data_IF_618254743996
#
_entry.id   IF_618254743996
#
_cell.length_a   1.000
_cell.length_b   1.000
_cell.length_c   1.000
_cell.angle_alpha   90.00
_cell.angle_beta   90.00
_cell.angle_gamma   90.00
#
_symmetry.space_group_name_H-M   'P 1'
#
loop_
_entity.id
_entity.type
_entity.pdbx_description
1 polymer ?
#
# COMPACT_ATOMS: atom_id res chain seq x y z
N UNK A 1 12.30 75.25 -16.38
CA UNK A 1 11.53 73.82 -17.71
C UNK A 1 13.31 72.71 -16.70
N UNK A 2 13.08 71.25 -16.66
CA UNK A 2 14.65 70.86 -15.87
C UNK A 2 14.01 69.69 -14.85
N UNK A 3 13.49 68.32 -15.65
CA UNK A 3 13.12 67.31 -14.98
C UNK A 3 14.13 66.16 -14.49
N UNK A 4 14.51 65.51 -13.77
CA UNK A 4 14.88 64.02 -12.96
C UNK A 4 16.35 64.85 -12.39
N UNK A 5 16.72 64.12 -11.91
CA UNK A 5 16.51 61.95 -11.27
C UNK A 5 16.61 62.13 -9.71
N UNK A 6 15.40 60.87 -9.29
CA UNK A 6 15.33 60.17 -8.32
C UNK A 6 15.83 59.01 -8.79
N UNK A 7 16.97 58.20 -8.30
CA UNK A 7 16.81 56.88 -7.90
C UNK A 7 17.93 56.36 -7.09
N UNK A 8 17.72 55.50 -6.43
CA UNK A 8 18.82 54.45 -5.46
C UNK A 8 18.31 54.33 -3.95
N UNK A 9 18.00 53.71 -3.78
CA UNK A 9 18.09 52.51 -2.58
C UNK A 9 17.03 51.78 -2.49
N UNK A 10 16.51 50.62 -3.26
CA UNK A 10 15.54 49.45 -3.16
C UNK A 10 16.30 48.30 -3.00
N UNK A 11 17.41 47.32 -2.50
CA UNK A 11 18.03 46.16 -2.51
C UNK A 11 18.25 45.78 -1.30
N UNK A 12 17.14 45.09 -0.54
CA UNK A 12 17.52 44.37 0.61
C UNK A 12 16.19 43.96 0.72
N UNK A 13 16.16 42.58 1.66
CA UNK A 13 14.90 41.46 1.54
C UNK A 13 14.44 40.44 0.43
N UNK A 14 15.25 40.01 -0.38
CA UNK A 14 15.08 39.16 -0.90
C UNK A 14 15.48 37.58 -1.00
N UNK A 15 16.18 37.48 0.42
CA UNK A 15 16.79 36.32 0.93
C UNK A 15 16.45 35.77 2.22
N UNK A 16 14.94 35.08 2.52
CA UNK A 16 14.12 34.58 2.93
C UNK A 16 12.97 33.45 3.15
N UNK A 17 12.79 32.59 2.24
CA UNK A 17 12.08 31.95 1.38
C UNK A 17 12.70 30.59 1.03
N UNK A 18 13.90 29.81 1.31
CA UNK A 18 14.14 28.76 0.81
C UNK A 18 13.86 27.70 2.45
N UNK A 19 12.56 27.90 2.78
CA UNK A 19 11.76 27.10 3.83
C UNK A 19 11.78 25.45 2.83
N UNK A 20 12.84 24.67 2.87
CA UNK A 20 12.43 23.48 3.02
C UNK A 20 11.72 22.67 3.55
N UNK A 21 10.05 22.41 3.15
CA UNK A 21 9.37 22.06 4.14
C UNK A 21 10.14 20.59 4.78
N UNK A 22 10.51 20.52 5.98
CA UNK A 22 11.14 19.57 7.07
C UNK A 22 9.14 19.36 7.62
N UNK A 23 9.14 17.96 6.81
CA UNK A 23 7.82 17.44 7.07
C UNK A 23 8.80 16.78 7.68
N UNK A 24 8.14 15.97 9.23
CA UNK A 24 8.29 14.62 9.77
C UNK A 24 8.54 13.34 8.84
N UNK A 25 9.80 12.78 9.07
CA UNK A 25 9.74 11.47 8.33
C UNK A 25 9.02 10.48 8.43
N UNK A 26 8.70 9.57 7.91
CA UNK A 26 7.21 8.68 7.68
C UNK A 26 8.19 7.99 8.61
N UNK A 27 7.54 6.81 9.96
CA UNK A 27 8.35 5.66 10.21
C UNK A 27 7.60 4.64 9.74
N UNK A 28 8.24 3.52 9.98
CA UNK A 28 7.41 2.14 9.77
C UNK A 28 6.43 2.20 10.51
N UNK A 29 6.83 2.91 11.85
CA UNK A 29 5.61 2.83 12.62
C UNK A 29 4.42 3.41 12.34
N UNK A 30 4.30 4.09 11.82
CA UNK A 30 3.41 5.09 11.30
C UNK A 30 2.83 4.17 10.21
N UNK A 31 3.08 3.51 9.46
CA UNK A 31 2.33 2.92 8.24
C UNK A 31 1.36 2.05 8.54
N UNK A 32 0.44 2.77 7.43
CA UNK A 32 -1.09 1.85 7.94
C UNK A 32 -1.59 0.75 7.32
N UNK A 33 -1.21 -0.74 7.76
CA UNK A 33 -1.81 -1.75 7.03
C UNK A 33 -3.14 -2.87 7.03
N UNK A 34 -3.91 -1.83 7.52
CA UNK A 34 -4.97 -1.74 7.51
C UNK A 34 -6.02 -1.30 6.53
N UNK A 35 -6.29 -1.61 5.02
CA UNK A 35 -7.10 -0.77 3.59
C UNK A 35 -7.80 -1.62 3.00
N UNK A 36 -8.37 -0.71 2.49
CA UNK A 36 -9.25 -1.49 1.10
C UNK A 36 -9.20 -0.50 0.01
N UNK A 37 -8.75 -0.82 -1.23
CA UNK A 37 -8.21 -0.52 -2.29
C UNK A 37 -8.78 -1.23 -3.74
N UNK A 38 -8.19 -0.16 -5.22
CA UNK A 38 -7.48 -1.19 -6.02
C UNK A 38 -6.40 -1.16 -5.85
N UNK A 39 -5.95 -1.92 -7.00
CA UNK A 39 -4.48 -2.32 -7.26
C UNK A 39 -3.67 -2.98 -8.65
N UNK A 40 -3.49 -1.96 -9.36
CA UNK A 40 -2.36 -2.39 -10.50
C UNK A 40 -1.79 -3.45 -10.37
N UNK A 41 -1.32 -4.65 -10.62
CA UNK A 41 -0.15 -5.94 -10.51
C UNK A 41 0.28 -5.74 -11.64
N UNK A 42 1.57 -5.88 -12.22
CA UNK A 42 2.60 -6.20 -12.72
C UNK A 42 3.23 -7.53 -12.09
N UNK A 43 3.48 -8.77 -13.04
CA UNK A 43 4.37 -9.56 -12.59
C UNK A 43 4.60 -10.55 -13.94
N UNK A 44 5.17 -11.60 -13.44
CA UNK A 44 5.59 -12.75 -14.87
C UNK A 44 4.87 -13.29 -15.78
N UNK A 45 3.64 -13.36 -14.80
CA UNK A 45 2.30 -13.58 -15.32
C UNK A 45 1.32 -12.61 -16.30
N UNK A 46 1.87 -11.47 -16.15
CA UNK A 46 0.92 -10.71 -16.79
C UNK A 46 0.40 -9.29 -15.94
N UNK A 47 -0.12 -8.53 -16.44
CA UNK A 47 -0.76 -7.53 -15.58
C UNK A 47 -2.30 -7.57 -15.56
N UNK A 48 -2.64 -6.86 -13.96
CA UNK A 48 -4.15 -7.17 -13.73
C UNK A 48 -4.63 -6.18 -12.68
N UNK A 49 -5.68 -5.55 -12.72
CA UNK A 49 -6.12 -4.76 -11.71
C UNK A 49 -6.91 -5.47 -10.86
N UNK A 50 -6.98 -5.03 -9.59
CA UNK A 50 -7.59 -6.04 -8.62
C UNK A 50 -7.94 -4.95 -7.65
N UNK A 51 -9.42 -5.62 -6.80
CA UNK A 51 -9.63 -5.37 -5.80
C UNK A 51 -8.90 -6.05 -4.82
N UNK A 52 -8.25 -4.92 -3.54
CA UNK A 52 -7.86 -5.32 -2.55
C UNK A 52 -8.19 -5.25 -1.39
N UNK A 53 -8.19 -5.93 -0.65
CA UNK A 53 -8.51 -5.52 0.94
C UNK A 53 -7.41 -6.09 2.04
N UNK A 54 -7.50 -5.47 3.15
CA UNK A 54 -6.65 -6.17 3.88
C UNK A 54 -7.36 -5.86 5.40
N UNK A 55 -7.45 -6.46 6.56
CA UNK A 55 -8.11 -6.71 7.69
C UNK A 55 -6.84 -6.61 8.65
N UNK A 56 -5.11 -6.19 8.57
CA UNK A 56 -4.33 -6.91 8.64
C UNK A 56 -3.73 -8.32 9.00
N UNK A 57 -2.75 -8.76 9.54
CA UNK A 57 -2.01 -9.97 9.20
C UNK A 57 -2.71 -11.23 9.09
N UNK A 58 -3.38 -11.33 9.76
CA UNK A 58 -4.57 -12.49 9.31
C UNK A 58 -5.58 -12.48 8.52
N UNK A 59 -6.01 -10.95 7.61
CA UNK A 59 -7.39 -10.90 7.25
C UNK A 59 -6.88 -10.78 6.04
N UNK A 60 -6.93 -11.03 4.48
CA UNK A 60 -7.07 -10.12 3.57
C UNK A 60 -7.69 -11.14 2.46
N UNK A 61 -8.04 -9.66 1.32
CA UNK A 61 -8.53 -10.41 -0.27
C UNK A 61 -8.07 -9.91 -1.32
N UNK A 62 -7.99 -10.22 -2.33
CA UNK A 62 -7.54 -10.47 -3.71
C UNK A 62 -8.75 -10.98 -4.81
N UNK A 63 -9.13 -9.81 -5.65
CA UNK A 63 -9.91 -10.26 -6.64
C UNK A 63 -9.19 -9.79 -8.06
N UNK A 64 -9.23 -10.35 -9.02
CA UNK A 64 -9.25 -9.94 -9.87
C UNK A 64 -10.20 -9.62 -11.25
N UNK A 65 -9.87 -7.91 -11.27
CA UNK A 65 -10.99 -7.02 -11.97
C UNK A 65 -10.73 -7.31 -13.11
N UNK A 66 -9.88 -7.28 -13.78
CA UNK A 66 -8.99 -6.85 -15.15
C UNK A 66 -8.26 -8.10 -15.37
N UNK A 67 -8.31 -8.38 -16.67
CA UNK A 67 -7.17 -9.22 -17.29
C UNK A 67 -7.21 -10.44 -17.50
N UNK A 68 -6.61 -11.79 -18.24
CA UNK A 68 -5.98 -12.87 -18.26
C UNK A 68 -7.03 -13.79 -17.65
N UNK A 69 -7.46 -13.50 -16.20
CA UNK A 69 -8.03 -14.71 -15.35
C UNK A 69 -8.81 -13.96 -14.25
N UNK A 70 -9.73 -12.52 -15.13
CA UNK A 70 -10.97 -12.04 -13.84
C UNK A 70 -12.01 -12.59 -13.40
N UNK A 71 -12.35 -12.56 -12.51
CA UNK A 71 -12.87 -13.14 -11.36
C UNK A 71 -12.62 -14.20 -10.49
N UNK A 72 -11.00 -14.41 -10.74
CA UNK A 72 -10.43 -15.43 -9.46
C UNK A 72 -9.99 -14.64 -8.42
N UNK A 73 -10.68 -15.43 -7.56
CA UNK A 73 -10.36 -14.13 -6.12
C UNK A 73 -9.64 -15.14 -5.43
N UNK A 74 -9.09 -14.56 -3.96
CA UNK A 74 -8.29 -15.13 -2.85
C UNK A 74 -8.61 -14.57 -1.92
N UNK A 75 -9.00 -15.17 -0.68
CA UNK A 75 -9.75 -15.13 0.61
C UNK A 75 -8.93 -15.50 1.81
N UNK A 76 -8.20 -15.31 2.71
CA UNK A 76 -7.07 -14.78 3.17
C UNK A 76 -7.81 -15.21 5.02
N UNK A 77 -7.82 -16.03 6.10
CA UNK A 77 -8.15 -16.10 7.36
C UNK A 77 -6.85 -16.79 8.12
N UNK A 78 -7.49 -16.61 9.58
CA UNK A 78 -6.30 -17.10 10.65
C UNK A 78 -5.96 -18.54 10.01
N UNK A 79 -7.50 -19.08 9.91
CA UNK A 79 -7.54 -20.45 9.54
C UNK A 79 -6.90 -21.55 7.96
N UNK A 80 -6.80 -20.29 7.45
CA UNK A 80 -6.38 -20.91 5.93
C UNK A 80 -6.86 -19.77 4.72
N UNK A 81 -6.58 -20.54 3.42
CA UNK A 81 -7.21 -19.80 2.75
C UNK A 81 -8.56 -20.42 1.59
N UNK A 82 -9.41 -19.35 0.96
CA UNK A 82 -10.18 -19.97 -0.15
C UNK A 82 -9.60 -19.27 -1.57
N UNK A 83 -9.70 -20.22 -2.60
CA UNK A 83 -10.03 -19.62 -3.59
C UNK A 83 -11.12 -19.75 -4.41
N UNK A 84 -11.72 -18.34 -5.43
CA UNK A 84 -12.78 -18.74 -5.89
C UNK A 84 -12.54 -18.70 -7.62
N UNK A 85 -13.13 -19.41 -8.49
CA UNK A 85 -12.94 -18.98 -9.57
C UNK A 85 -14.41 -19.50 -11.02
N UNK A 86 -15.10 -18.33 -11.31
CA UNK A 86 -16.19 -18.68 -12.52
C UNK A 86 -16.94 -20.26 -11.71
N UNK A 87 -17.20 -19.86 -10.59
CA UNK A 87 -18.11 -20.26 -9.76
C UNK A 87 -18.22 -21.28 -8.85
N UNK A 88 -16.56 -21.78 -9.01
CA UNK A 88 -15.71 -23.21 -8.45
C UNK A 88 -15.39 -22.37 -7.19
N UNK A 89 -15.17 -22.83 -5.76
CA UNK A 89 -14.62 -22.70 -4.44
C UNK A 89 -13.80 -23.91 -3.85
N UNK A 90 -12.68 -23.37 -3.80
CA UNK A 90 -11.47 -24.58 -2.98
C UNK A 90 -10.68 -24.09 -1.87
N UNK A 91 -11.70 -24.78 -0.53
CA UNK A 91 -10.98 -24.02 0.70
C UNK A 91 -9.81 -24.97 0.93
N UNK A 92 -8.98 -24.61 1.57
CA UNK A 92 -7.65 -25.34 2.17
C UNK A 92 -7.40 -24.74 3.38
N UNK A 93 -7.38 -25.46 4.47
CA UNK A 93 -7.08 -26.03 5.86
C UNK A 93 -5.48 -26.11 6.09
N UNK A 94 -5.20 -25.34 6.60
CA UNK A 94 -3.61 -25.27 7.52
C UNK A 94 -1.92 -25.27 6.31
N UNK A 95 -2.57 -24.83 5.28
CA UNK A 95 -1.31 -24.60 4.14
C UNK A 95 -1.18 -22.93 4.17
N UNK A 96 0.13 -22.80 4.02
CA UNK A 96 0.62 -21.26 3.65
C UNK A 96 0.09 -21.16 2.05
N UNK A 97 0.02 -19.91 2.13
CA UNK A 97 -0.59 -19.33 0.91
C UNK A 97 -0.07 -19.61 -0.60
N UNK A 98 -0.54 -20.02 -1.72
CA UNK A 98 -0.17 -20.77 -2.65
C UNK A 98 1.14 -20.49 -3.30
N UNK A 99 2.56 -20.86 -3.04
CA UNK A 99 3.49 -20.18 -3.01
C UNK A 99 3.80 -19.68 -4.64
N UNK A 100 2.99 -19.96 -5.87
CA UNK A 100 3.39 -20.28 -6.79
C UNK A 100 2.49 -18.75 -7.69
N UNK A 101 1.46 -18.07 -6.27
CA UNK A 101 0.60 -16.61 -7.15
C UNK A 101 1.03 -15.67 -6.16
N UNK A 102 0.74 -14.24 -7.91
CA UNK A 102 1.28 -13.02 -7.10
C UNK A 102 0.86 -12.70 -5.90
N UNK A 103 -0.31 -13.19 -5.63
CA UNK A 103 -1.35 -12.72 -4.21
C UNK A 103 -0.90 -13.34 -2.96
N UNK A 104 -0.11 -14.17 -3.05
CA UNK A 104 0.78 -14.95 -1.79
C UNK A 104 1.75 -14.05 -1.69
N UNK A 105 2.71 -13.72 -2.78
CA UNK A 105 3.70 -13.36 -2.51
C UNK A 105 3.65 -11.50 -2.02
N UNK A 106 2.59 -11.06 -2.23
CA UNK A 106 2.37 -9.84 -2.22
C UNK A 106 1.40 -9.62 -0.18
N UNK A 107 0.64 -10.43 0.16
CA UNK A 107 0.29 -11.06 1.53
C UNK A 107 1.33 -11.23 2.27
N UNK A 108 2.30 -12.41 1.55
CA UNK A 108 3.42 -12.40 2.55
C UNK A 108 4.27 -11.14 2.79
N UNK A 109 4.98 -10.67 2.02
CA UNK A 109 5.83 -9.19 2.02
C UNK A 109 4.69 -8.11 2.76
N UNK A 110 3.37 -8.19 2.72
CA UNK A 110 2.89 -7.23 3.98
C UNK A 110 2.83 -7.46 5.02
N UNK A 111 2.75 -9.29 5.27
CA UNK A 111 2.42 -9.75 6.84
C UNK A 111 3.88 -9.50 7.50
N UNK A 112 5.09 -9.45 6.76
CA UNK A 112 6.74 -9.47 6.73
C UNK A 112 6.96 -7.74 7.66
N UNK A 113 6.10 -6.83 6.69
CA UNK A 113 5.75 -5.39 7.12
C UNK A 113 5.80 -5.26 8.28
N UNK A 114 4.70 -5.71 8.59
CA UNK A 114 3.45 -5.08 9.43
C UNK A 114 4.61 -5.55 10.98
N UNK A 115 5.26 -6.63 11.01
CA UNK A 115 6.03 -6.44 11.64
C UNK A 115 6.67 -5.34 12.65
N UNK A 116 6.85 -5.36 13.93
CA UNK A 116 7.35 -4.54 14.69
C UNK A 116 9.38 -4.57 14.31
N UNK A 117 9.53 -3.60 13.75
CA UNK A 117 10.75 -3.55 13.29
C UNK A 117 11.77 -4.39 12.11
N UNK A 118 10.44 -4.55 11.37
CA UNK A 118 10.91 -5.58 10.17
C UNK A 118 11.09 -4.78 8.96
N UNK A 119 10.81 -3.61 8.83
CA UNK A 119 11.08 -2.46 8.06
C UNK A 119 12.52 -1.66 8.09
N UNK A 120 13.35 -1.35 7.12
CA UNK A 120 14.37 -0.16 7.06
C UNK A 120 13.89 0.98 6.74
N UNK A 121 13.60 2.07 6.84
CA UNK A 121 13.68 3.03 5.65
C UNK A 121 14.73 3.59 4.63
N UNK A 122 14.64 3.60 3.58
CA UNK A 122 15.85 4.32 2.63
C UNK A 122 15.43 5.96 2.87
N UNK A 123 14.48 6.67 3.39
CA UNK A 123 13.85 7.77 3.40
C UNK A 123 13.15 8.48 2.22
N UNK A 124 12.25 9.35 2.52
CA UNK A 124 11.21 9.73 1.48
C UNK A 124 10.50 8.85 1.20
N UNK A 125 10.07 8.45 2.52
CA UNK A 125 8.73 7.50 2.36
C UNK A 125 8.83 6.19 2.04
N UNK A 126 10.13 5.51 1.42
CA UNK A 126 10.53 4.67 1.56
C UNK A 126 11.02 3.47 2.34
N UNK A 127 10.75 2.02 2.06
CA UNK A 127 11.07 1.13 3.33
C UNK A 127 11.62 -0.44 2.25
N UNK A 128 12.28 -0.36 3.27
CA UNK A 128 12.38 -2.05 2.72
C UNK A 128 12.16 -3.26 3.71
N UNK A 129 12.33 -4.45 3.06
CA UNK A 129 11.95 -5.54 4.18
C UNK A 129 12.33 -7.01 4.16
N UNK A 130 12.28 -7.69 4.06
CA UNK A 130 12.41 -8.92 3.56
C UNK A 130 11.46 -10.20 4.13
N UNK A 131 10.68 -10.53 3.49
CA UNK A 131 9.82 -12.09 3.71
C UNK A 131 10.51 -13.09 3.03
N UNK A 132 10.69 -14.34 4.00
CA UNK A 132 11.32 -15.93 3.61
C UNK A 132 11.78 -16.11 2.42
N UNK A 133 13.00 -15.07 2.83
CA UNK A 133 14.19 -15.08 1.98
C UNK A 133 13.88 -14.15 0.54
N UNK A 134 12.60 -13.58 0.48
CA UNK A 134 12.77 -12.35 -0.50
C UNK A 134 12.71 -11.09 -0.19
N UNK A 135 13.54 -10.36 -0.88
CA UNK A 135 13.53 -8.52 -0.21
C UNK A 135 12.14 -8.12 -1.16
N UNK A 136 12.31 -7.39 -0.11
CA UNK A 136 10.96 -6.11 -0.85
C UNK A 136 11.31 -4.73 -0.58
N UNK A 137 10.46 -3.76 -1.64
CA UNK A 137 10.19 -2.02 -1.33
C UNK A 137 8.73 -2.08 -1.26
N UNK A 138 8.88 -0.82 0.05
CA UNK A 138 7.13 -0.30 -0.30
C UNK A 138 7.69 1.11 0.13
N UNK A 139 6.74 2.15 -0.63
CA UNK A 139 6.45 3.01 -0.47
C UNK A 139 5.03 3.51 0.04
N UNK A 140 5.07 4.68 1.16
CA UNK A 140 3.78 5.28 1.17
C UNK A 140 3.77 6.75 1.06
N UNK A 141 2.34 6.77 1.35
CA UNK A 141 1.51 8.06 1.49
C UNK A 141 2.37 8.78 2.49
N UNK A 142 2.54 9.98 2.75
CA UNK A 142 3.58 10.66 4.10
C UNK A 142 2.55 11.17 5.10
N UNK A 143 1.14 11.54 4.29
CA UNK A 143 -0.02 12.06 5.31
C UNK A 143 -1.03 10.93 6.04
N UNK A 144 -1.29 9.67 5.24
CA UNK A 144 -1.96 8.51 5.59
C UNK A 144 -1.41 7.44 6.40
N UNK A 145 -0.12 7.40 5.86
CA UNK A 145 0.11 6.47 6.32
C UNK A 145 0.39 5.34 4.87
N UNK A 146 -0.38 4.80 4.44
CA UNK A 146 -1.31 3.95 3.39
C UNK A 146 0.18 3.65 2.42
N UNK A 147 0.11 2.22 2.06
CA UNK A 147 1.08 1.71 1.23
C UNK A 147 0.52 2.29 -0.40
N UNK A 148 1.44 2.73 -1.02
CA UNK A 148 1.32 3.01 -2.58
C UNK A 148 1.73 2.14 -3.45
N UNK A 149 3.11 1.76 -3.44
CA UNK A 149 3.81 0.67 -3.75
C UNK A 149 4.30 -0.30 -3.58
N UNK A 150 4.31 -1.07 -3.84
CA UNK A 150 5.13 -2.28 -3.31
C UNK A 150 5.90 -3.33 -4.42
N UNK A 151 7.29 -3.44 -4.12
CA UNK A 151 8.14 -4.29 -5.16
C UNK A 151 8.89 -5.53 -4.81
N UNK A 152 8.48 -6.71 -5.14
CA UNK A 152 9.28 -8.05 -4.92
C UNK A 152 10.15 -8.32 -5.93
N UNK A 153 11.46 -7.57 -6.40
CA UNK A 153 12.16 -7.96 -8.04
C UNK A 153 12.28 -9.33 -7.91
N UNK A 154 12.17 -10.32 -7.14
CA UNK A 154 12.94 -12.38 -7.49
C UNK A 154 11.90 -12.52 -8.07
N UNK A 155 10.54 -11.99 -7.86
CA UNK A 155 8.94 -12.39 -8.49
C UNK A 155 9.30 -11.65 -9.74
N UNK A 156 9.43 -10.38 -10.03
CA UNK A 156 9.07 -9.49 -11.13
C UNK A 156 8.05 -8.55 -10.72
N UNK A 157 7.49 -8.91 -9.58
CA UNK A 157 6.14 -8.15 -8.98
C UNK A 157 6.17 -6.66 -8.41
N UNK A 158 5.58 -5.94 -9.01
CA UNK A 158 5.11 -4.80 -8.27
C UNK A 158 3.40 -4.75 -8.49
N UNK A 159 3.57 -4.42 -7.32
CA UNK A 159 2.08 -3.57 -6.82
C UNK A 159 1.83 -1.88 -6.71
N UNK A 160 0.67 -1.24 -7.48
CA UNK A 160 0.40 0.26 -7.16
C UNK A 160 -1.05 0.10 -6.48
N UNK A 161 -1.32 0.65 -5.38
CA UNK A 161 -2.50 0.70 -4.82
C UNK A 161 -3.02 2.53 -5.21
N UNK A 162 -4.36 2.27 -5.37
CA UNK A 162 -4.97 3.26 -5.27
C UNK A 162 -6.37 3.19 -5.15
N UNK A 163 -7.34 4.15 -5.33
CA UNK A 163 -9.02 4.48 -5.12
C UNK A 163 -8.75 3.38 -3.98
N UNK A 164 -8.35 4.37 -2.30
CA UNK A 164 -8.60 3.58 -1.41
C UNK A 164 -9.92 3.86 -0.95
N UNK A 165 -10.61 3.16 -0.34
CA UNK A 165 -11.86 3.01 0.06
C UNK A 165 -11.35 4.40 1.69
N UNK A 166 -12.53 5.09 1.75
CA UNK A 166 -12.57 6.06 3.18
C UNK A 166 -12.78 4.45 4.31
N UNK A 167 -12.00 5.19 5.22
CA UNK A 167 -11.84 4.58 6.25
C UNK A 167 -13.68 4.53 7.75
N UNK A 168 -14.49 3.46 7.58
CA UNK A 168 -15.43 3.57 8.17
C UNK A 168 -14.58 3.59 9.78
N UNK A 169 -15.22 5.20 10.18
CA UNK A 169 -14.35 5.17 11.75
C UNK A 169 -15.27 4.42 12.88
N UNK A 170 -14.56 3.36 13.69
CA UNK A 170 -15.16 2.39 14.40
C UNK A 170 -16.05 2.43 15.16
N UNK A 171 -16.87 4.00 15.50
CA UNK A 171 -17.69 4.39 15.87
C UNK A 171 -18.97 4.12 15.08
N UNK A 172 -18.87 4.17 13.54
CA UNK A 172 -19.64 4.41 12.99
C UNK A 172 -20.38 2.67 12.13
N UNK A 173 -19.29 1.72 12.87
CA UNK A 173 -19.54 0.12 12.75
C UNK A 173 -20.85 -0.61 13.50
N UNK A 174 -20.41 0.43 14.27
CA UNK A 174 -22.00 0.02 16.19
C UNK A 174 -23.24 -0.19 15.13
N UNK A 175 -23.56 0.92 14.59
CA UNK A 175 -25.06 1.03 14.10
C UNK A 175 -25.38 0.84 12.71
N UNK A 176 -24.51 -0.02 12.25
CA UNK A 176 -25.04 -0.67 10.70
C UNK A 176 -25.27 -2.27 11.59
N UNK A 177 -25.22 -2.92 12.49
CA UNK A 177 -24.86 -4.17 12.57
C UNK A 177 -25.70 -4.65 14.17
N UNK A 178 -26.45 -3.71 14.63
CA UNK A 178 -27.34 -3.85 15.72
C UNK A 178 -28.58 -3.79 15.10
N UNK A 179 -29.21 -5.02 14.69
CA UNK A 179 -30.46 -5.08 14.16
C UNK A 179 -31.39 -5.20 15.52
N UNK A 180 -32.92 -4.57 15.54
CA UNK A 180 -33.49 -4.75 16.47
C UNK A 180 -33.77 -6.50 16.51
#
# INVERSE_FOLDING_TARGET
MGKRLAAGAAVLCLLFLCACAGGKALKAEDLDFTFSCEADISCKGGNFTCSFRRGGAQSASVEILSGGAAGLAWYWGGDGFTQTYAGLAEKKSAVPLPESSFASVLVRALNSAERPGALTSSGRNEFTGRAEGMAFSLTADPQTGLPQTLAVPSWGLEAKFHDFDEKTPATQALETYAPD
#
